data_IF_522154716907
#
_entry.id   IF_522154716907
#
_cell.length_a   1.000
_cell.length_b   1.000
_cell.length_c   1.000
_cell.angle_alpha   90.00
_cell.angle_beta   90.00
_cell.angle_gamma   90.00
#
_symmetry.space_group_name_H-M   'P 1'
#
loop_
_entity.id
_entity.type
_entity.pdbx_description
1 polymer ?
#
# COMPACT_ATOMS: atom_id res chain seq x y z
N UNK A 1 10.34 3.99 -16.20
CA UNK A 1 9.93 3.60 -14.37
C UNK A 1 8.96 2.51 -14.02
N UNK A 2 8.92 1.79 -13.45
CA UNK A 2 8.09 0.20 -13.30
C UNK A 2 7.00 0.86 -12.28
N UNK A 3 5.59 1.16 -12.66
CA UNK A 3 4.58 0.87 -11.97
C UNK A 3 3.79 -0.08 -11.34
N UNK A 4 3.12 -0.34 -10.27
CA UNK A 4 2.20 -1.05 -9.93
C UNK A 4 1.60 -1.11 -8.99
N UNK A 5 0.11 -0.84 -9.21
CA UNK A 5 -0.84 -0.74 -8.03
C UNK A 5 -1.00 -1.70 -7.53
N UNK A 6 -0.89 -0.90 -5.66
CA UNK A 6 -0.45 -1.88 -4.53
C UNK A 6 -2.33 -1.66 -3.89
N UNK A 7 -3.02 -2.63 -3.37
CA UNK A 7 -3.95 -2.75 -2.59
C UNK A 7 -3.84 -2.65 -1.13
N UNK A 8 -4.29 -1.93 -0.06
CA UNK A 8 -4.39 -1.83 1.06
C UNK A 8 -5.55 -2.15 2.02
N UNK A 9 -4.91 -3.53 2.72
CA UNK A 9 -6.65 -3.87 3.11
C UNK A 9 -6.44 -3.72 5.17
N UNK A 10 -6.91 -4.03 5.44
CA UNK A 10 -7.43 -3.68 6.99
C UNK A 10 -6.92 -5.06 8.05
N UNK A 11 -7.21 -5.05 8.76
CA UNK A 11 -6.57 -6.29 9.59
C UNK A 11 -8.08 -7.47 9.79
N UNK A 12 -8.97 -7.04 8.67
CA UNK A 12 -10.10 -7.68 8.59
C UNK A 12 -10.21 -8.87 7.59
N UNK A 13 -8.84 -8.19 6.70
CA UNK A 13 -8.75 -8.48 5.11
C UNK A 13 -9.66 -7.56 4.20
N UNK A 14 -10.45 -6.44 5.04
CA UNK A 14 -11.29 -5.61 4.11
C UNK A 14 -10.59 -4.65 3.17
N UNK A 15 -10.56 -4.62 1.83
CA UNK A 15 -9.66 -3.37 1.06
C UNK A 15 -10.54 -2.08 1.12
N UNK A 16 -9.20 -0.99 2.09
CA UNK A 16 -9.13 0.25 2.36
C UNK A 16 -8.88 1.17 0.94
N UNK A 17 -8.02 0.99 0.68
CA UNK A 17 -7.83 1.67 -0.78
C UNK A 17 -6.57 0.94 -1.35
N UNK A 18 -6.57 1.76 -2.97
CA UNK A 18 -5.54 1.28 -4.06
C UNK A 18 -4.61 2.44 -3.83
N UNK A 19 -3.49 2.22 -4.09
CA UNK A 19 -2.41 3.30 -4.94
C UNK A 19 -1.60 2.75 -5.89
N UNK A 20 -1.30 3.66 -6.56
CA UNK A 20 0.13 3.15 -8.09
C UNK A 20 0.72 3.73 -6.74
N UNK A 21 2.07 2.71 -7.14
CA UNK A 21 3.26 3.30 -6.57
C UNK A 21 3.84 3.17 -7.85
N UNK A 22 4.98 3.78 -7.87
CA UNK A 22 5.83 4.36 -8.56
C UNK A 22 7.85 4.26 -8.32
N UNK A 23 8.11 3.13 -8.41
CA UNK A 23 9.90 3.32 -7.69
C UNK A 23 10.80 2.75 -9.34
N UNK A 24 11.50 3.70 -8.90
CA UNK A 24 12.99 3.65 -10.09
C UNK A 24 13.67 2.16 -9.59
N UNK A 25 13.83 1.64 -11.06
CA UNK A 25 14.85 0.75 -11.25
C UNK A 25 13.82 -0.84 -11.04
N UNK A 26 14.39 -1.51 -10.95
CA UNK A 26 13.73 -2.75 -10.52
C UNK A 26 13.79 -3.37 -9.13
N UNK A 27 12.49 -2.68 -8.48
CA UNK A 27 12.18 -2.61 -7.42
C UNK A 27 11.24 -4.61 -7.28
N UNK A 28 12.33 -5.14 -6.19
CA UNK A 28 10.70 -6.47 -5.79
C UNK A 28 9.20 -5.98 -5.23
N UNK A 29 8.66 -6.77 -5.28
CA UNK A 29 6.84 -6.45 -5.39
C UNK A 29 6.71 -5.70 -3.59
N UNK A 30 8.08 -6.80 -2.80
CA UNK A 30 7.41 -6.27 -1.30
C UNK A 30 8.31 -4.47 -1.04
N UNK A 31 9.02 -3.97 -2.03
CA UNK A 31 9.45 -2.75 -2.23
C UNK A 31 8.08 -1.77 -2.20
N UNK A 32 7.09 -2.09 -3.12
CA UNK A 32 6.11 -1.69 -3.76
C UNK A 32 5.18 -1.45 -2.57
N UNK A 33 5.22 -2.71 -1.91
CA UNK A 33 3.86 -2.87 -0.41
C UNK A 33 3.98 -1.95 0.30
N UNK A 34 5.71 -1.83 1.06
CA UNK A 34 6.05 -1.26 2.03
C UNK A 34 5.78 0.70 1.81
N UNK A 35 5.83 0.53 0.34
CA UNK A 35 6.12 2.41 -0.23
C UNK A 35 4.60 2.58 0.33
N UNK A 36 3.47 1.90 -0.81
CA UNK A 36 1.89 1.98 -0.16
C UNK A 36 1.61 1.94 1.13
N UNK A 37 2.10 1.41 2.06
CA UNK A 37 1.80 1.27 3.42
C UNK A 37 2.53 2.77 4.31
N UNK A 38 3.63 3.08 3.66
CA UNK A 38 3.90 4.53 4.01
C UNK A 38 3.05 5.93 3.47
N UNK A 39 2.26 5.74 1.85
CA UNK A 39 1.66 6.28 1.51
C UNK A 39 0.24 6.60 2.46
N UNK A 40 -0.33 5.14 3.06
CA UNK A 40 -1.49 5.19 3.44
C UNK A 40 -1.15 5.75 5.17
N UNK A 41 -0.06 5.73 5.66
CA UNK A 41 -0.01 6.22 6.91
C UNK A 41 0.03 7.98 6.79
N UNK A 42 -0.20 8.51 5.49
CA UNK A 42 -0.20 9.63 5.60
C UNK A 42 -1.20 10.22 4.42
N UNK A 43 -2.45 9.35 4.15
CA UNK A 43 -3.29 9.64 3.48
C UNK A 43 -4.54 9.80 4.72
N UNK A 44 -4.82 11.17 4.32
CA UNK A 44 -6.42 11.48 5.34
C UNK A 44 -7.54 10.36 5.06
N UNK A 45 -7.24 10.09 4.22
CA UNK A 45 -8.75 8.75 4.28
C UNK A 45 -8.74 7.84 4.95
N UNK A 46 -7.48 7.16 5.65
CA UNK A 46 -6.87 6.43 6.29
C UNK A 46 -7.25 7.02 7.70
N UNK A 47 -7.94 6.11 8.81
CA UNK A 47 -8.24 6.78 10.20
C UNK A 47 -6.90 5.93 10.66
N UNK A 48 -6.12 6.99 11.38
CA UNK A 48 -4.93 6.94 12.73
C UNK A 48 -4.95 5.68 13.17
N UNK A 49 -6.32 5.29 13.69
CA UNK A 49 -6.75 4.20 14.44
C UNK A 49 -6.31 2.74 13.67
N UNK A 50 -5.83 2.63 12.38
CA UNK A 50 -6.65 1.67 11.45
C UNK A 50 -5.02 1.12 11.27
N UNK A 51 -4.26 2.31 11.62
CA UNK A 51 -2.55 2.30 10.77
C UNK A 51 -1.82 0.75 10.92
N UNK A 52 -2.02 0.66 12.25
CA UNK A 52 -1.19 -0.72 13.16
C UNK A 52 -1.43 -2.05 12.60
N UNK A 53 -2.83 -2.21 11.75
CA UNK A 53 -3.11 -3.16 11.32
C UNK A 53 -3.41 -3.56 9.64
N UNK A 54 -2.65 -2.25 9.05
CA UNK A 54 -2.62 -2.81 7.75
C UNK A 54 -1.77 -3.33 6.91
N UNK A 55 -2.12 -4.21 5.97
CA UNK A 55 -1.43 -4.77 5.64
C UNK A 55 -1.54 -4.31 3.34
N UNK A 56 -0.36 -4.82 2.74
CA UNK A 56 -0.37 -4.37 1.71
C UNK A 56 -0.27 -5.71 0.44
N UNK A 57 -1.13 -5.50 -0.59
CA UNK A 57 -0.35 -6.95 -1.50
C UNK A 57 -0.72 -6.37 -3.05
N UNK A 58 0.46 -5.94 -3.98
CA UNK A 58 0.23 -5.48 -5.29
C UNK A 58 -0.04 -6.70 -6.16
N UNK A 59 -1.38 -5.66 -6.80
CA UNK A 59 -2.11 -6.29 -7.88
C UNK A 59 -1.48 -7.32 -8.81
N UNK A 60 -1.37 -8.40 -9.00
CA UNK A 60 -1.08 -9.50 -10.14
C UNK A 60 -1.57 -8.91 -11.33
#
# INVERSE_FOLDING_TARGET
MPERVVDVFDETGALVTSYTVILAGDAPAEAYEAEALRMAAFDVAVSADRLAGLTAKVRW
#
